data_IF_182722384101
#
_entry.id   IF_182722384101
#
_cell.length_a   1.000
_cell.length_b   1.000
_cell.length_c   1.000
_cell.angle_alpha   90.00
_cell.angle_beta   90.00
_cell.angle_gamma   90.00
#
_symmetry.space_group_name_H-M   'P 1'
#
loop_
_entity.id
_entity.type
_entity.pdbx_description
1 polymer ?
#
# COMPACT_ATOMS: atom_id res chain seq x y z
N UNK A 1 -2.24 6.69 16.79
CA UNK A 1 -1.72 6.93 18.37
C UNK A 1 -2.18 7.65 19.28
N UNK A 2 -3.02 8.57 18.76
CA UNK A 2 -3.46 10.08 20.06
C UNK A 2 -2.19 10.60 19.74
N UNK A 3 -1.83 11.40 20.69
CA UNK A 3 -1.25 12.11 21.28
C UNK A 3 0.31 11.51 21.12
N UNK A 4 1.05 11.96 20.14
CA UNK A 4 2.93 11.60 20.42
C UNK A 4 3.74 12.82 20.42
N UNK A 5 5.59 12.54 20.93
CA UNK A 5 6.14 13.52 20.62
C UNK A 5 5.99 13.65 18.98
N UNK A 6 6.24 15.10 18.74
CA UNK A 6 5.99 15.83 17.42
C UNK A 6 7.96 16.17 17.23
N UNK A 7 8.71 15.41 16.49
CA UNK A 7 9.96 15.99 16.20
C UNK A 7 9.59 16.44 14.73
N UNK A 8 9.93 17.71 14.55
CA UNK A 8 9.99 18.24 13.61
C UNK A 8 11.85 18.42 12.57
N UNK A 9 12.48 18.79 13.59
CA UNK A 9 13.82 18.72 13.16
C UNK A 9 14.93 17.53 13.11
N UNK A 10 15.28 17.26 12.56
CA UNK A 10 16.66 16.37 12.30
C UNK A 10 17.28 16.16 13.93
N UNK A 11 17.30 15.09 14.47
CA UNK A 11 18.31 15.23 15.66
C UNK A 11 19.97 15.33 14.92
N UNK A 12 20.30 15.81 15.84
CA UNK A 12 21.92 15.88 15.51
C UNK A 12 22.47 16.27 17.57
N UNK A 13 23.95 16.42 17.34
CA UNK A 13 24.64 16.39 18.35
C UNK A 13 24.34 17.67 19.60
N UNK A 14 23.93 18.42 18.78
CA UNK A 14 23.40 20.08 19.20
C UNK A 14 22.05 20.24 19.29
N UNK A 15 21.20 19.36 19.38
CA UNK A 15 19.65 19.42 19.04
C UNK A 15 19.04 18.35 20.06
N UNK A 16 19.61 17.23 20.10
CA UNK A 16 19.24 16.47 20.99
C UNK A 16 18.64 16.79 21.97
N UNK A 17 16.97 16.58 22.28
CA UNK A 17 16.02 17.16 23.58
C UNK A 17 15.36 15.94 23.85
N UNK A 18 15.92 15.84 25.40
CA UNK A 18 15.35 14.42 26.25
C UNK A 18 14.38 15.00 26.96
N UNK A 19 14.00 15.87 26.92
CA UNK A 19 12.55 16.26 27.16
C UNK A 19 11.26 15.98 26.19
N UNK A 20 11.04 14.69 26.68
CA UNK A 20 10.16 14.23 25.33
C UNK A 20 8.83 14.80 25.82
N UNK A 21 7.63 15.69 25.04
CA UNK A 21 6.48 15.78 25.43
C UNK A 21 5.42 15.58 24.66
N UNK A 22 4.15 14.79 24.57
CA UNK A 22 3.39 14.49 23.59
C UNK A 22 2.41 15.92 23.08
N UNK A 23 2.38 15.69 21.43
CA UNK A 23 1.56 17.07 20.70
C UNK A 23 0.24 16.31 20.99
N UNK A 24 -0.66 17.44 20.81
CA UNK A 24 -1.96 17.32 20.75
C UNK A 24 -2.45 16.61 19.43
N UNK A 25 -3.38 16.01 19.23
CA UNK A 25 -3.67 15.57 17.85
C UNK A 25 -4.13 16.77 17.08
N UNK A 26 -4.62 17.63 17.16
CA UNK A 26 -4.68 19.06 15.99
C UNK A 26 -3.22 19.28 15.41
N UNK A 27 -2.40 19.70 16.73
CA UNK A 27 -0.80 20.06 15.80
C UNK A 27 -0.47 18.52 15.31
N UNK A 28 0.15 17.59 15.61
CA UNK A 28 0.22 16.51 14.63
C UNK A 28 -0.53 16.72 12.98
N UNK A 29 -1.81 16.72 13.20
CA UNK A 29 -2.13 16.46 12.15
C UNK A 29 -2.01 18.35 11.44
N UNK A 30 -1.86 19.12 11.90
CA UNK A 30 -1.70 20.22 11.17
C UNK A 30 -0.08 20.08 10.41
N UNK A 31 0.55 19.87 11.35
CA UNK A 31 1.85 19.13 10.88
C UNK A 31 2.09 18.14 9.32
N UNK A 32 1.23 17.16 9.48
CA UNK A 32 0.89 16.41 8.57
C UNK A 32 0.44 17.22 7.08
N UNK A 33 -1.08 17.59 7.39
CA UNK A 33 -1.36 18.18 6.32
C UNK A 33 -0.40 19.52 5.85
N UNK A 34 0.06 20.60 6.30
CA UNK A 34 1.37 21.28 5.85
C UNK A 34 2.00 20.58 4.74
N UNK A 35 2.87 19.61 5.47
CA UNK A 35 3.83 18.72 4.75
C UNK A 35 3.48 18.03 3.59
N UNK A 36 2.26 17.41 3.51
CA UNK A 36 1.21 17.36 2.88
C UNK A 36 1.07 18.30 1.26
N UNK A 37 0.33 19.03 1.78
CA UNK A 37 -0.02 20.25 0.81
C UNK A 37 1.82 20.76 -0.10
N UNK A 38 2.64 20.87 1.07
CA UNK A 38 3.88 21.60 0.34
C UNK A 38 4.32 19.99 -0.89
N UNK A 39 4.05 18.89 0.06
CA UNK A 39 4.45 17.66 -1.10
C UNK A 39 3.53 17.82 -2.52
N UNK A 40 2.25 18.13 -2.28
CA UNK A 40 1.40 18.30 -3.46
C UNK A 40 1.94 19.30 -4.47
N UNK A 41 2.27 20.69 -3.92
CA UNK A 41 2.79 21.42 -4.84
C UNK A 41 4.00 21.18 -5.41
N UNK A 42 4.81 20.69 -4.91
CA UNK A 42 6.30 20.88 -5.62
C UNK A 42 6.61 19.53 -5.65
N UNK A 43 6.10 18.15 -5.66
CA UNK A 43 6.37 16.87 -6.52
C UNK A 43 5.52 16.75 -7.52
N UNK A 44 6.72 16.47 -8.78
CA UNK A 44 6.29 16.50 -10.21
C UNK A 44 5.02 14.98 -10.54
N UNK A 45 4.25 15.36 -11.61
CA UNK A 45 3.54 14.16 -11.76
C UNK A 45 3.70 13.05 -12.28
N UNK A 46 4.61 12.69 -12.58
CA UNK A 46 5.84 11.40 -13.01
C UNK A 46 6.80 11.41 -13.19
N UNK A 47 7.33 10.82 -12.78
CA UNK A 47 8.92 10.41 -12.98
C UNK A 47 9.55 9.24 -14.46
N UNK A 48 10.36 9.88 -15.70
CA UNK A 48 10.46 8.77 -16.59
C UNK A 48 11.53 7.73 -16.10
N UNK A 49 12.17 7.41 -14.85
CA UNK A 49 13.05 6.67 -14.87
C UNK A 49 12.43 5.68 -13.19
N UNK A 50 11.91 6.61 -12.86
CA UNK A 50 11.62 5.13 -11.46
C UNK A 50 9.82 5.65 -10.93
N UNK A 51 9.80 4.20 -11.70
CA UNK A 51 8.12 4.33 -11.49
C UNK A 51 7.85 3.71 -9.52
N UNK A 52 8.70 3.89 -8.45
CA UNK A 52 8.63 3.69 -7.01
C UNK A 52 8.94 5.10 -6.47
N UNK A 53 9.17 6.27 -7.02
CA UNK A 53 9.45 7.40 -6.41
C UNK A 53 8.04 7.94 -6.18
N UNK A 54 7.69 8.98 -5.01
CA UNK A 54 6.66 9.34 -4.56
C UNK A 54 6.61 10.56 -5.88
N UNK A 55 5.07 10.53 -6.17
CA UNK A 55 4.76 11.65 -7.16
C UNK A 55 3.74 12.81 -6.45
N UNK A 56 3.26 13.72 -7.42
CA UNK A 56 2.27 14.23 -7.01
C UNK A 56 0.87 13.09 -6.37
N UNK A 57 0.01 12.75 -7.11
CA UNK A 57 -0.88 11.49 -7.25
C UNK A 57 -0.70 11.20 -5.94
N UNK A 58 0.49 10.70 -5.60
CA UNK A 58 0.84 9.56 -4.27
C UNK A 58 0.96 10.84 -3.00
N UNK A 59 1.08 12.13 -3.25
CA UNK A 59 0.94 13.26 -2.09
C UNK A 59 -0.40 13.71 -1.93
N UNK A 60 -1.30 13.65 -3.21
CA UNK A 60 -2.96 13.88 -3.13
C UNK A 60 -3.57 12.42 -2.13
N UNK A 61 -3.50 11.67 -2.75
CA UNK A 61 -3.81 10.18 -2.12
C UNK A 61 -3.73 10.29 -0.35
N UNK A 62 -2.70 10.47 -0.32
CA UNK A 62 -2.12 10.54 1.09
C UNK A 62 -2.94 12.19 2.04
N UNK A 63 -3.19 12.47 1.03
CA UNK A 63 -3.38 14.24 1.71
C UNK A 63 -5.34 13.85 1.85
N UNK A 64 -5.73 13.19 0.83
CA UNK A 64 -7.08 12.78 1.22
C UNK A 64 -7.57 12.17 2.14
N UNK A 65 -6.76 10.99 2.27
CA UNK A 65 -6.13 10.15 2.83
C UNK A 65 -6.11 10.66 4.87
N UNK A 66 -5.05 11.48 4.88
CA UNK A 66 -5.20 12.00 6.27
C UNK A 66 -6.07 13.19 6.82
N UNK A 67 -7.26 13.90 5.65
CA UNK A 67 -8.25 14.51 6.22
C UNK A 67 -9.25 13.66 6.25
N UNK A 68 -9.35 12.37 5.89
CA UNK A 68 -10.49 11.54 6.39
C UNK A 68 -10.19 10.54 7.60
N UNK A 69 -9.34 10.48 7.93
CA UNK A 69 -8.89 10.38 9.22
C UNK A 69 -8.84 10.77 10.06
N UNK A 70 -8.35 12.54 10.22
CA UNK A 70 -8.14 13.51 11.09
C UNK A 70 -9.72 13.60 11.20
N UNK A 71 -10.78 13.71 10.10
CA UNK A 71 -12.20 13.74 10.23
C UNK A 71 -13.12 13.60 11.37
N UNK A 72 -12.44 12.19 11.71
CA UNK A 72 -13.11 11.78 13.62
C UNK A 72 -12.65 12.05 14.78
N UNK A 73 -11.75 13.22 14.42
CA UNK A 73 -11.77 14.05 15.72
C UNK A 73 -12.24 15.85 15.83
N UNK A 74 -12.93 15.73 14.46
CA UNK A 74 -14.08 17.01 14.25
C UNK A 74 -13.08 17.95 13.73
N UNK A 75 -11.62 17.67 13.69
CA UNK A 75 -10.20 18.55 12.89
C UNK A 75 -11.12 19.58 11.74
N UNK A 76 -10.15 20.78 11.70
CA UNK A 76 -10.40 21.71 10.41
C UNK A 76 -9.16 22.42 10.11
N UNK A 77 -8.91 22.22 9.34
CA UNK A 77 -7.97 23.04 8.16
C UNK A 77 -7.83 24.54 8.61
N UNK A 78 -6.33 25.33 8.51
CA UNK A 78 -6.19 26.88 9.06
C UNK A 78 -7.54 27.71 8.34
N UNK A 79 -7.98 27.45 6.95
CA UNK A 79 -8.87 28.29 6.60
C UNK A 79 -10.48 27.88 6.97
N UNK A 80 -10.33 26.71 8.05
CA UNK A 80 -11.54 27.10 8.23
C UNK A 80 -12.43 25.83 8.42
N UNK A 81 -12.55 25.31 7.54
CA UNK A 81 -13.27 24.09 6.72
C UNK A 81 -12.83 23.08 6.82
N UNK A 82 -14.22 22.03 7.67
CA UNK A 82 -13.60 20.49 8.33
C UNK A 82 -12.85 19.98 6.91
N UNK A 83 -12.57 19.08 7.79
CA UNK A 83 -11.36 17.76 7.10
C UNK A 83 -12.28 17.08 6.73
N UNK A 84 -13.53 16.52 6.65
CA UNK A 84 -14.42 15.48 5.83
C UNK A 84 -14.34 16.24 4.57
N UNK A 85 -14.41 17.71 4.44
CA UNK A 85 -15.07 18.41 3.14
C UNK A 85 -13.76 18.89 2.55
N UNK A 86 -12.71 18.99 3.32
CA UNK A 86 -11.23 18.94 2.24
C UNK A 86 -10.91 18.01 1.71
N UNK A 87 -11.22 16.65 2.74
CA UNK A 87 -10.82 15.25 1.91
C UNK A 87 -11.71 15.04 0.89
N UNK A 88 -13.00 15.41 0.41
CA UNK A 88 -14.16 14.93 -0.69
C UNK A 88 -13.17 15.66 -2.00
N UNK A 89 -13.18 17.11 -1.23
CA UNK A 89 -12.61 17.81 -2.70
C UNK A 89 -11.14 17.17 -3.02
N UNK A 90 -10.63 17.26 -2.11
CA UNK A 90 -9.65 16.54 -2.47
C UNK A 90 -9.10 15.44 -3.26
N UNK A 91 -10.43 14.33 -3.02
CA UNK A 91 -10.49 13.39 -3.76
C UNK A 91 -11.27 13.75 -4.79
N UNK A 92 -11.94 14.50 -4.63
CA UNK A 92 -12.91 14.90 -6.35
C UNK A 92 -11.84 15.27 -7.05
N UNK A 93 -11.22 16.83 -7.11
CA UNK A 93 -9.99 17.35 -7.47
C UNK A 93 -8.85 15.57 -8.61
N UNK A 94 -8.74 15.16 -7.88
CA UNK A 94 -7.66 13.49 -8.89
C UNK A 94 -8.67 12.94 -9.46
N UNK A 95 -10.41 13.01 -9.15
CA UNK A 95 -11.22 12.26 -9.67
C UNK A 95 -11.17 12.79 -11.31
N UNK A 96 -11.50 14.11 -10.97
CA UNK A 96 -11.86 15.16 -12.26
C UNK A 96 -10.74 15.72 -13.33
N UNK A 97 -9.37 15.04 -12.60
CA UNK A 97 -8.37 15.36 -13.52
C UNK A 97 -7.42 14.66 -13.74
N UNK A 98 -7.35 13.31 -13.67
CA UNK A 98 -7.35 11.96 -13.85
C UNK A 98 -6.07 11.84 -14.73
N UNK A 99 -6.47 12.58 -15.99
CA UNK A 99 -5.38 12.76 -17.05
C UNK A 99 -3.95 13.46 -16.40
N UNK A 100 -4.22 14.82 -15.74
CA UNK A 100 -3.45 15.90 -15.40
C UNK A 100 -2.77 14.96 -14.37
N UNK A 101 -3.16 13.90 -13.60
CA UNK A 101 -2.57 12.73 -12.72
C UNK A 101 -2.19 11.90 -12.96
N UNK A 102 -2.45 11.70 -14.57
CA UNK A 102 -2.03 10.23 -14.87
C UNK A 102 -1.97 9.09 -13.96
N UNK A 103 -3.34 8.58 -13.98
CA UNK A 103 -3.81 7.93 -12.85
C UNK A 103 -5.21 7.21 -13.68
N UNK A 104 -5.61 5.81 -13.35
CA UNK A 104 -6.42 4.99 -14.09
C UNK A 104 -7.19 4.31 -13.13
N UNK A 105 -8.50 3.29 -13.46
CA UNK A 105 -8.76 2.41 -12.78
C UNK A 105 -8.80 1.44 -13.83
N UNK A 106 -8.25 -0.06 -13.64
CA UNK A 106 -8.33 -0.80 -14.84
C UNK A 106 -9.29 -1.28 -15.21
N UNK A 107 -9.94 -2.04 -16.22
CA UNK A 107 -10.97 -2.40 -16.61
C UNK A 107 -11.46 -3.88 -15.42
N UNK A 108 -10.69 -4.13 -15.20
CA UNK A 108 -10.40 -5.72 -14.74
C UNK A 108 -9.96 -6.17 -13.20
N UNK A 109 -10.00 -6.42 -11.86
CA UNK A 109 -9.75 -6.45 -10.66
C UNK A 109 -8.37 -6.91 -11.32
N UNK A 110 -8.23 -8.26 -12.17
CA UNK A 110 -7.20 -8.93 -11.98
C UNK A 110 -5.84 -7.96 -12.98
N UNK A 111 -5.97 -7.01 -13.60
CA UNK A 111 -4.99 -5.97 -14.14
C UNK A 111 -4.04 -5.35 -13.04
N UNK A 112 -4.72 -4.77 -12.38
CA UNK A 112 -4.35 -4.90 -11.13
C UNK A 112 -3.03 -4.82 -10.34
N UNK A 113 -3.22 -6.74 -10.72
CA UNK A 113 -2.50 -7.49 -9.93
C UNK A 113 -1.43 -8.19 -10.67
N UNK A 114 -1.25 -7.73 -12.29
CA UNK A 114 -0.80 -8.37 -13.40
C UNK A 114 0.88 -8.04 -13.35
N UNK A 115 1.80 -9.14 -13.63
CA UNK A 115 2.99 -9.20 -13.12
C UNK A 115 3.45 -8.16 -14.61
N UNK A 116 3.17 -7.40 -15.57
CA UNK A 116 3.16 -6.96 -17.15
C UNK A 116 2.46 -5.52 -16.50
N UNK A 117 1.85 -5.45 -15.24
CA UNK A 117 1.75 -4.03 -15.11
C UNK A 117 2.01 -3.37 -13.61
N UNK A 118 3.35 -4.21 -13.26
CA UNK A 118 3.67 -4.11 -11.40
C UNK A 118 4.63 -2.35 -11.88
N UNK A 119 5.16 -2.33 -12.98
CA UNK A 119 5.76 -1.18 -13.12
C UNK A 119 5.31 0.21 -13.43
N UNK A 120 4.25 -0.12 -14.38
CA UNK A 120 3.62 1.06 -14.26
C UNK A 120 1.50 0.94 -14.47
N UNK A 121 1.74 0.72 -12.76
CA UNK A 121 0.25 0.52 -12.66
C UNK A 121 -0.36 1.75 -12.01
N UNK A 122 -0.43 2.32 -13.33
CA UNK A 122 -1.38 4.10 -13.03
C UNK A 122 -2.91 3.80 -12.24
N UNK A 123 -3.36 2.71 -11.32
CA UNK A 123 -4.51 2.45 -10.25
C UNK A 123 -3.77 2.54 -9.14
N UNK A 124 -2.22 2.61 -9.20
CA UNK A 124 -1.67 2.63 -8.00
C UNK A 124 -1.56 4.32 -7.89
N UNK A 125 -1.77 4.44 -6.61
CA UNK A 125 -0.95 5.72 -6.17
C UNK A 125 0.05 6.32 -5.74
N UNK A 126 0.69 5.42 -5.00
CA UNK A 126 1.95 4.69 -4.46
C UNK A 126 2.53 3.14 -4.74
N UNK A 127 3.92 2.98 -5.17
CA UNK A 127 4.63 1.71 -5.42
C UNK A 127 5.73 1.51 -4.62
N UNK A 128 5.35 0.67 -3.30
CA UNK A 128 6.59 0.25 -2.94
C UNK A 128 7.25 -0.82 -3.51
N UNK A 129 8.28 -0.44 -4.30
CA UNK A 129 9.14 -1.07 -5.34
C UNK A 129 10.09 -2.35 -4.31
N UNK A 130 10.34 -3.51 -4.92
CA UNK A 130 11.59 -4.16 -4.35
C UNK A 130 12.39 -4.23 -5.53
N UNK A 131 13.61 -4.17 -5.40
CA UNK A 131 14.59 -4.66 -6.55
C UNK A 131 14.89 -5.96 -6.55
N UNK A 132 14.85 -6.32 -7.89
CA UNK A 132 15.33 -7.72 -8.66
C UNK A 132 16.49 -7.94 -7.94
N UNK A 133 16.80 -9.09 -7.49
CA UNK A 133 17.73 -9.82 -6.49
C UNK A 133 19.52 -9.70 -7.49
N UNK A 134 19.93 -8.42 -7.54
CA UNK A 134 21.28 -8.56 -7.81
C UNK A 134 21.67 -9.08 -7.43
N UNK A 135 22.90 -9.76 -7.52
CA UNK A 135 24.23 -10.81 -6.72
C UNK A 135 24.77 -9.45 -6.14
N UNK A 136 25.22 -8.41 -6.65
CA UNK A 136 26.02 -7.27 -6.37
C UNK A 136 25.47 -6.71 -4.59
N UNK A 137 24.23 -6.16 -5.19
CA UNK A 137 23.37 -5.12 -3.61
C UNK A 137 23.15 -6.81 -2.57
N UNK A 138 23.67 -8.23 -2.08
CA UNK A 138 23.16 -8.59 -1.64
C UNK A 138 24.19 -9.91 -0.71
N UNK A 139 25.46 -8.89 -0.24
CA UNK A 139 26.42 -9.61 0.65
C UNK A 139 26.47 -10.03 1.79
N UNK A 140 24.82 -9.45 2.81
CA UNK A 140 24.50 -9.52 3.76
C UNK A 140 23.73 -9.99 4.24
N UNK A 141 22.71 -10.74 3.22
CA UNK A 141 21.36 -11.24 3.65
C UNK A 141 20.15 -10.63 3.51
N UNK A 142 20.22 -9.49 3.29
CA UNK A 142 19.51 -8.34 3.37
C UNK A 142 18.35 -8.29 2.15
N UNK A 143 17.45 -8.64 2.25
CA UNK A 143 16.17 -9.32 0.88
C UNK A 143 15.98 -7.53 0.94
N UNK A 144 15.70 -6.93 -0.22
CA UNK A 144 15.15 -5.71 -0.83
C UNK A 144 13.63 -6.57 -1.43
N UNK A 145 13.39 -7.76 -1.81
CA UNK A 145 11.89 -8.08 -1.94
C UNK A 145 10.93 -8.07 -0.88
N UNK A 146 9.59 -8.11 -2.10
CA UNK A 146 8.52 -8.26 -0.69
C UNK A 146 8.60 -10.01 -0.49
N UNK A 147 8.22 -10.07 0.97
CA UNK A 147 7.82 -10.87 1.43
C UNK A 147 6.81 -11.72 1.76
N UNK A 148 5.96 -10.47 1.40
CA UNK A 148 4.24 -10.76 1.25
C UNK A 148 3.62 -12.25 0.87
N UNK A 149 4.14 -12.57 -0.34
CA UNK A 149 4.07 -14.03 -1.08
C UNK A 149 4.01 -15.40 0.32
N UNK A 150 5.20 -15.02 1.25
CA UNK A 150 5.27 -15.97 2.38
C UNK A 150 4.46 -16.27 3.84
N UNK A 151 3.78 -15.25 3.46
CA UNK A 151 2.40 -14.96 4.10
C UNK A 151 0.87 -15.38 3.68
N UNK A 152 0.81 -15.50 2.77
CA UNK A 152 -0.44 -15.69 1.62
C UNK A 152 -0.78 -17.21 1.03
N UNK A 153 0.95 -17.40 0.74
CA UNK A 153 0.87 -18.69 0.03
C UNK A 153 0.61 -20.18 0.79
N UNK A 154 0.45 -21.16 0.60
CA UNK A 154 0.49 -22.33 0.84
C UNK A 154 1.87 -22.89 1.01
N UNK A 155 1.95 -23.84 2.44
CA UNK A 155 3.38 -24.35 2.14
C UNK A 155 2.67 -25.95 1.73
N UNK A 156 2.95 -26.25 0.38
CA UNK A 156 2.93 -27.12 -0.33
C UNK A 156 3.68 -28.53 -0.50
N UNK A 157 4.56 -28.49 0.49
CA UNK A 157 6.26 -29.52 0.40
C UNK A 157 5.51 -30.56 0.37
N UNK A 158 5.06 -30.81 1.94
CA UNK A 158 4.42 -31.98 2.96
C UNK A 158 3.44 -32.68 1.36
N UNK A 159 2.23 -32.00 0.77
CA UNK A 159 1.95 -32.76 0.25
C UNK A 159 2.24 -33.51 -1.41
N UNK A 160 3.07 -32.38 -2.40
CA UNK A 160 3.98 -32.82 -3.01
C UNK A 160 4.89 -34.14 -2.80
N UNK A 161 5.23 -34.30 -1.62
CA UNK A 161 6.14 -35.32 -0.54
C UNK A 161 4.84 -36.59 -0.64
N UNK A 162 3.69 -36.25 -0.75
CA UNK A 162 2.97 -37.43 -0.32
C UNK A 162 1.95 -37.77 -2.14
N UNK A 163 2.86 -37.07 -2.73
CA UNK A 163 2.07 -36.89 -4.20
C UNK A 163 0.32 -36.33 -4.07
N UNK A 164 0.07 -35.53 -3.75
CA UNK A 164 -1.09 -35.20 -3.70
C UNK A 164 -1.28 -33.64 -4.35
N UNK A 165 -0.01 -33.09 -4.68
CA UNK A 165 0.25 -31.92 -5.55
C UNK A 165 1.24 -31.92 -5.90
N UNK A 166 1.31 -31.50 -7.58
CA UNK A 166 2.21 -32.07 -8.22
C UNK A 166 3.55 -30.69 -8.03
N UNK A 167 4.74 -31.01 -8.57
CA UNK A 167 5.73 -30.12 -7.98
C UNK A 167 5.61 -29.05 -9.34
N UNK A 168 4.81 -28.92 -10.21
CA UNK A 168 4.81 -27.60 -10.49
C UNK A 168 4.08 -26.53 -9.80
N UNK A 169 2.68 -27.24 -9.43
CA UNK A 169 1.64 -26.40 -8.28
C UNK A 169 2.73 -25.67 -7.04
N UNK A 170 3.60 -26.73 -6.87
CA UNK A 170 4.54 -26.42 -5.57
C UNK A 170 5.33 -25.32 -5.92
N UNK A 171 5.69 -25.37 -6.57
CA UNK A 171 6.86 -24.50 -7.50
C UNK A 171 6.39 -23.21 -7.87
N UNK A 172 4.80 -23.09 -8.21
CA UNK A 172 3.97 -22.24 -8.88
C UNK A 172 3.04 -21.40 -7.85
N UNK A 173 2.88 -22.10 -6.72
CA UNK A 173 2.06 -21.67 -5.67
C UNK A 173 2.23 -21.90 -4.40
N UNK A 174 3.36 -22.84 -4.08
CA UNK A 174 3.67 -23.16 -2.70
C UNK A 174 4.98 -22.46 -1.96
N UNK A 175 5.26 -22.05 -1.36
CA UNK A 175 6.70 -21.79 -0.59
C UNK A 175 6.43 -22.31 0.53
N UNK A 176 7.80 -22.42 0.95
CA UNK A 176 8.37 -23.39 2.04
C UNK A 176 7.92 -22.40 3.44
N UNK A 177 7.59 -22.58 4.42
CA UNK A 177 7.30 -21.93 5.33
C UNK A 177 6.85 -20.72 5.78
N UNK A 178 5.12 -20.48 5.34
CA UNK A 178 4.39 -19.54 5.86
C UNK A 178 3.10 -19.31 5.44
N UNK A 179 2.15 -20.41 6.46
CA UNK A 179 0.44 -19.95 6.13
C UNK A 179 0.03 -18.92 7.24
N UNK A 180 0.75 -17.79 7.47
CA UNK A 180 0.65 -17.10 8.68
C UNK A 180 -0.40 -16.31 8.55
N UNK A 181 -1.17 -15.82 7.23
CA UNK A 181 -2.47 -15.26 6.85
C UNK A 181 -3.52 -16.01 5.76
N UNK A 182 -4.71 -16.86 6.97
CA UNK A 182 -5.53 -17.27 6.00
C UNK A 182 -6.78 -16.65 6.10
N UNK A 183 -7.67 -16.85 4.86
CA UNK A 183 -9.07 -16.16 4.65
C UNK A 183 -9.79 -16.13 6.07
N UNK A 184 -10.59 -15.44 6.53
CA UNK A 184 -11.48 -15.22 7.52
C UNK A 184 -12.57 -15.94 7.32
N UNK A 185 -13.64 -16.96 8.14
CA UNK A 185 -14.86 -17.55 7.61
C UNK A 185 -15.82 -16.16 6.95
N UNK A 186 -15.50 -14.93 8.29
CA UNK A 186 -16.27 -14.44 7.36
C UNK A 186 -16.18 -13.32 5.95
N UNK A 187 -14.58 -13.36 5.10
CA UNK A 187 -14.77 -13.02 4.04
C UNK A 187 -15.08 -14.02 3.14
N UNK A 188 -14.87 -14.96 3.35
CA UNK A 188 -15.21 -16.14 2.53
C UNK A 188 -16.56 -16.27 2.57
N UNK A 189 -17.98 -16.27 3.58
CA UNK A 189 -18.71 -15.80 3.60
C UNK A 189 -19.52 -14.68 2.73
N UNK A 190 -18.48 -13.15 2.56
CA UNK A 190 -18.82 -12.52 1.89
C UNK A 190 -18.91 -12.77 0.55
N UNK A 191 -17.74 -13.43 -0.04
CA UNK A 191 -17.72 -13.71 -1.25
C UNK A 191 -19.15 -15.19 -1.95
N UNK A 192 -19.12 -15.79 -0.91
CA UNK A 192 -20.07 -16.91 -1.14
C UNK A 192 -21.71 -16.25 -1.29
N UNK A 193 -21.66 -15.01 -0.72
CA UNK A 193 -23.07 -14.06 -0.99
C UNK A 193 -22.96 -13.45 -2.85
N UNK A 194 -21.76 -13.57 -3.22
CA UNK A 194 -21.44 -13.55 -4.95
C UNK A 194 -20.56 -14.33 -5.59
N UNK A 195 -20.88 -15.64 -5.73
CA UNK A 195 -19.68 -16.40 -6.83
C UNK A 195 -19.35 -15.70 -7.88
N UNK A 196 -20.22 -14.71 -8.41
CA UNK A 196 -19.58 -13.82 -9.95
C UNK A 196 -18.60 -12.77 -9.75
N UNK A 197 -18.16 -12.69 -8.33
CA UNK A 197 -17.29 -11.62 -8.05
C UNK A 197 -15.92 -11.87 -9.05
N UNK A 198 -15.51 -11.47 -9.39
CA UNK A 198 -14.03 -11.63 -10.39
C UNK A 198 -12.89 -11.80 -9.29
N UNK A 199 -13.34 -10.54 -7.61
CA UNK A 199 -11.94 -10.94 -7.06
C UNK A 199 -12.15 -12.26 -6.01
N UNK A 200 -12.75 -12.56 -6.00
CA UNK A 200 -12.68 -14.19 -5.58
C UNK A 200 -11.93 -15.35 -6.69
N UNK A 201 -12.19 -15.00 -7.46
CA UNK A 201 -11.71 -16.01 -8.64
C UNK A 201 -9.94 -15.77 -8.63
N UNK A 202 -9.29 -14.33 -8.23
CA UNK A 202 -8.31 -13.71 -8.80
C UNK A 202 -7.71 -13.48 -7.53
N UNK A 203 -8.10 -13.84 -6.06
CA UNK A 203 -7.79 -13.77 -4.83
C UNK A 203 -7.46 -15.40 -3.90
N UNK A 204 -8.30 -16.13 -4.65
CA UNK A 204 -7.68 -17.11 -3.60
C UNK A 204 -7.84 -18.77 -5.23
N UNK A 205 -6.40 -19.32 -4.35
CA UNK A 205 -6.33 -20.62 -5.02
C UNK A 205 -6.94 -21.64 -4.72
N UNK A 206 -7.87 -21.82 -5.56
CA UNK A 206 -9.12 -22.90 -5.22
C UNK A 206 -9.50 -24.43 -5.40
N UNK A 207 -7.86 -24.64 -6.23
CA UNK A 207 -7.92 -26.12 -6.66
C UNK A 207 -5.70 -26.27 -7.18
N UNK A 208 -5.56 -27.43 -7.11
CA UNK A 208 -4.42 -27.60 -7.82
C UNK A 208 -4.11 -28.86 -8.48
N UNK A 209 -3.09 -28.58 -9.36
CA UNK A 209 -3.03 -30.03 -10.28
C UNK A 209 -2.01 -31.23 -8.92
N UNK A 210 -3.55 -32.46 -9.36
CA UNK A 210 -2.78 -33.84 -8.47
C UNK A 210 -1.92 -34.72 -9.92
N UNK A 211 -1.57 -35.45 -8.92
CA UNK A 211 -0.50 -36.32 -9.96
C UNK A 211 -1.85 -37.20 -10.60
#
# INVERSE_FOLDING_TARGET
FGNVDLQLKAADSENISFDAHRSTVPEIYAAIIEDLKFAVENLPVSFSDYYSRVTKKSAMGLLARAYINGAGYDLKDIDGVSFLEKAYDTATTMINNKAIYEWYMHPAFADVFNENNNRNNEEALFIAAGAERNSDAYTNGNYSQSEMFRHFLPSLGTYTDLGLVDKTSNFVYGRPNSNIFLPSKYLMDCFAADMNDSRFRYSFISAYSSY
#
